data_IF_440591725979
#
_entry.id   IF_440591725979
#
_cell.length_a   1.000
_cell.length_b   1.000
_cell.length_c   1.000
_cell.angle_alpha   90.00
_cell.angle_beta   90.00
_cell.angle_gamma   90.00
#
_symmetry.space_group_name_H-M   'P 1'
#
loop_
_entity.id
_entity.type
_entity.pdbx_description
1 polymer ?
#
# COMPACT_ATOMS: atom_id res chain seq x y z
N UNK A 1 18.92 -65.11 50.06
CA UNK A 1 19.53 -63.84 50.04
C UNK A 1 18.64 -62.66 49.35
N UNK A 2 17.69 -62.12 49.29
CA UNK A 2 17.12 -60.78 48.44
C UNK A 2 17.71 -59.60 49.13
N UNK A 3 18.18 -59.42 48.25
CA UNK A 3 18.22 -57.27 48.54
C UNK A 3 17.36 -56.87 48.10
N UNK A 4 16.39 -56.47 48.74
CA UNK A 4 15.42 -55.37 48.66
C UNK A 4 15.90 -54.15 48.47
N UNK A 5 16.56 -53.44 47.58
CA UNK A 5 17.10 -52.13 46.97
C UNK A 5 15.91 -51.50 47.15
N UNK A 6 15.38 -50.49 48.42
CA UNK A 6 14.49 -49.96 48.64
C UNK A 6 15.12 -48.17 48.38
N UNK A 7 14.24 -47.94 47.00
CA UNK A 7 14.83 -46.79 46.47
C UNK A 7 13.75 -45.55 47.10
N UNK A 8 14.34 -45.22 47.99
CA UNK A 8 14.29 -43.90 48.30
C UNK A 8 14.05 -42.56 46.89
N UNK A 9 13.01 -42.27 46.73
CA UNK A 9 12.40 -41.25 45.90
C UNK A 9 12.67 -40.01 46.74
N UNK A 10 13.55 -39.38 46.66
CA UNK A 10 13.56 -37.87 47.28
C UNK A 10 12.74 -37.04 46.62
N UNK A 11 11.43 -36.75 46.80
CA UNK A 11 10.75 -35.74 46.00
C UNK A 11 11.83 -34.17 46.15
N UNK A 12 12.22 -33.70 45.31
CA UNK A 12 12.80 -32.38 45.52
C UNK A 12 11.51 -31.51 45.00
N UNK A 13 10.63 -30.98 45.55
CA UNK A 13 9.54 -30.24 45.67
C UNK A 13 9.59 -28.72 45.86
N UNK A 14 10.09 -27.72 45.38
CA UNK A 14 10.46 -26.73 45.80
C UNK A 14 10.32 -25.61 44.34
N UNK A 15 10.91 -25.58 43.40
CA UNK A 15 11.29 -25.24 42.16
C UNK A 15 10.09 -25.13 40.80
N UNK A 16 9.55 -26.61 40.73
CA UNK A 16 9.14 -26.80 39.66
C UNK A 16 7.43 -26.76 40.46
N UNK A 17 6.94 -26.56 41.32
CA UNK A 17 5.29 -26.40 42.06
C UNK A 17 5.13 -24.53 41.47
N UNK A 18 6.34 -24.30 41.96
CA UNK A 18 5.88 -22.46 41.65
C UNK A 18 5.39 -22.11 40.64
N UNK A 19 6.30 -22.87 39.32
CA UNK A 19 6.10 -22.22 37.68
C UNK A 19 5.14 -22.89 36.87
N UNK A 20 4.25 -23.98 37.67
CA UNK A 20 3.10 -24.24 37.38
C UNK A 20 2.28 -23.97 37.66
N UNK A 21 2.11 -23.10 39.12
CA UNK A 21 1.28 -22.58 39.63
C UNK A 21 0.62 -21.40 38.85
N UNK A 22 2.08 -20.21 38.78
CA UNK A 22 2.03 -19.24 37.93
C UNK A 22 1.84 -19.17 36.47
N UNK A 23 2.20 -20.30 35.76
CA UNK A 23 1.42 -20.66 34.45
C UNK A 23 -0.18 -20.98 34.08
N UNK A 24 -0.84 -21.52 35.37
CA UNK A 24 -2.19 -21.66 35.09
C UNK A 24 -2.73 -20.58 35.49
N UNK A 25 -2.44 -19.38 36.70
CA UNK A 25 -2.59 -18.26 37.03
C UNK A 25 -2.75 -17.57 35.34
N UNK A 26 -1.53 -16.92 35.06
CA UNK A 26 -1.59 -16.19 33.64
C UNK A 26 -2.50 -16.83 32.47
N UNK A 27 -2.63 -18.17 32.70
CA UNK A 27 -3.85 -18.77 31.40
C UNK A 27 -5.26 -18.87 31.73
N UNK A 28 -5.38 -18.54 33.00
CA UNK A 28 -6.74 -18.06 33.43
C UNK A 28 -7.23 -16.91 33.13
N UNK A 29 -6.00 -15.75 33.62
CA UNK A 29 -6.27 -14.66 33.37
C UNK A 29 -6.35 -14.26 31.96
N UNK A 30 -5.63 -14.31 30.83
CA UNK A 30 -5.64 -14.40 29.24
C UNK A 30 -6.89 -14.84 29.03
N UNK A 31 -7.27 -15.88 29.50
CA UNK A 31 -8.76 -16.11 29.42
C UNK A 31 -9.89 -15.63 29.53
N UNK A 32 -9.58 -14.90 30.89
CA UNK A 32 -10.56 -13.28 30.87
C UNK A 32 -10.69 -12.52 30.23
N UNK A 33 -9.44 -11.98 29.91
CA UNK A 33 -9.12 -10.93 29.10
C UNK A 33 -10.00 -11.01 27.59
N UNK A 34 -9.87 -12.44 26.71
CA UNK A 34 -10.47 -13.14 26.09
C UNK A 34 -12.20 -12.49 25.80
N UNK A 35 -12.72 -13.15 26.99
CA UNK A 35 -13.99 -13.23 27.45
C UNK A 35 -14.20 -11.59 27.61
N UNK A 36 -13.63 -11.04 28.50
CA UNK A 36 -14.08 -9.77 28.43
C UNK A 36 -13.95 -8.82 27.40
N UNK A 37 -13.16 -9.28 26.14
CA UNK A 37 -13.18 -8.58 24.86
C UNK A 37 -14.12 -8.72 24.28
N UNK A 38 -14.79 -9.65 23.91
CA UNK A 38 -16.10 -10.45 23.25
C UNK A 38 -16.92 -9.82 23.83
N UNK A 39 -17.52 -9.44 24.98
CA UNK A 39 -18.53 -8.87 25.70
C UNK A 39 -18.35 -7.24 25.20
N UNK A 40 -17.29 -6.66 25.74
CA UNK A 40 -17.27 -5.47 25.21
C UNK A 40 -17.65 -5.09 23.68
N UNK A 41 -17.00 -5.99 22.55
CA UNK A 41 -17.28 -6.17 21.08
C UNK A 41 -19.07 -6.22 21.23
N UNK A 42 -19.54 -7.36 22.11
CA UNK A 42 -21.22 -7.70 21.72
C UNK A 42 -21.92 -6.21 22.50
N UNK A 43 -21.38 -5.69 23.64
CA UNK A 43 -21.92 -4.02 23.79
C UNK A 43 -22.04 -3.10 23.16
N UNK A 44 -20.48 -2.69 21.95
CA UNK A 44 -19.98 -2.33 21.43
C UNK A 44 -20.88 -2.41 19.54
N UNK A 45 -21.29 -3.26 19.35
CA UNK A 45 -22.26 -4.01 18.45
C UNK A 45 -23.89 -3.90 18.13
N UNK A 46 -24.05 -4.27 19.69
CA UNK A 46 -25.78 -4.55 19.75
C UNK A 46 -26.23 -3.30 20.08
N UNK A 47 -25.56 -1.90 20.81
CA UNK A 47 -25.72 -0.72 21.28
C UNK A 47 -26.82 -1.23 22.92
N UNK A 48 -26.82 -2.52 23.12
CA UNK A 48 -27.42 -2.97 24.71
C UNK A 48 -26.44 -2.17 25.41
N UNK A 49 -27.45 -1.49 26.39
CA UNK A 49 -26.49 -0.58 26.69
C UNK A 49 -25.93 -0.75 28.48
N UNK A 50 -25.75 -2.31 28.73
CA UNK A 50 -24.97 -2.81 29.60
C UNK A 50 -24.86 -4.49 29.47
N UNK A 51 -23.88 -4.83 30.29
CA UNK A 51 -23.35 -6.57 30.45
C UNK A 51 -22.45 -6.78 31.19
N UNK A 52 -22.77 -7.71 32.04
CA UNK A 52 -21.58 -7.92 32.72
C UNK A 52 -20.78 -9.39 33.16
N UNK A 53 -19.72 -9.35 33.85
CA UNK A 53 -18.91 -11.03 33.78
C UNK A 53 -18.23 -11.25 34.81
N UNK A 54 -18.13 -12.04 35.57
CA UNK A 54 -17.10 -12.36 36.59
C UNK A 54 -15.66 -11.92 35.60
N UNK A 55 -14.91 -11.35 36.34
CA UNK A 55 -13.51 -11.02 35.41
C UNK A 55 -12.58 -11.29 36.68
N UNK A 56 -11.76 -12.05 36.08
CA UNK A 56 -10.61 -12.86 36.83
C UNK A 56 -9.24 -11.73 36.99
N UNK A 57 -8.95 -11.52 37.53
CA UNK A 57 -7.30 -10.13 37.39
C UNK A 57 -6.45 -10.70 38.35
N UNK A 58 -6.51 -11.74 38.78
CA UNK A 58 -5.48 -12.59 39.93
C UNK A 58 -4.99 -11.09 41.03
N UNK A 59 -4.46 -11.30 42.09
CA UNK A 59 -4.37 -10.94 43.37
C UNK A 59 -4.07 -9.07 43.17
N UNK A 60 -3.05 -8.81 42.16
CA UNK A 60 -3.04 -7.42 41.37
C UNK A 60 -3.75 -6.59 41.39
N UNK A 61 -4.79 -6.57 40.27
CA UNK A 61 -6.02 -6.37 39.70
C UNK A 61 -5.32 -5.79 38.35
N UNK A 62 -6.55 -5.16 37.30
CA UNK A 62 -5.94 -4.80 36.41
C UNK A 62 -6.33 -3.33 36.29
N UNK A 63 -5.57 -2.63 35.17
CA UNK A 63 -5.66 -1.12 35.83
C UNK A 63 -6.17 -1.00 34.25
N UNK A 64 -7.34 0.38 34.33
CA UNK A 64 -7.86 1.11 33.13
C UNK A 64 -7.23 2.03 32.87
N UNK A 65 -6.52 2.30 31.71
CA UNK A 65 -5.85 3.56 31.52
C UNK A 65 -6.34 4.23 30.31
N UNK A 66 -6.46 5.35 29.96
CA UNK A 66 -7.41 6.31 28.87
C UNK A 66 -6.27 6.42 28.09
N UNK A 67 -6.22 7.01 26.62
CA UNK A 67 -5.34 7.47 25.93
C UNK A 67 -4.02 6.73 25.69
N UNK A 68 -4.13 5.42 25.92
CA UNK A 68 -2.84 4.54 25.71
C UNK A 68 -2.07 4.48 24.10
N UNK A 69 -3.37 5.04 23.26
CA UNK A 69 -3.06 4.61 21.43
C UNK A 69 -3.81 5.70 20.54
N UNK A 70 -3.12 6.18 20.03
CA UNK A 70 -3.79 7.43 18.75
C UNK A 70 -3.82 6.48 17.71
N UNK A 71 -4.86 6.51 16.95
CA UNK A 71 -5.09 6.01 15.42
C UNK A 71 -5.22 7.04 14.85
N UNK A 72 -4.84 7.40 13.56
CA UNK A 72 -5.24 8.43 12.85
C UNK A 72 -5.38 7.74 11.45
N UNK A 73 -6.90 8.11 10.68
CA UNK A 73 -7.28 7.37 9.31
C UNK A 73 -7.40 8.51 8.65
N UNK A 74 -6.88 8.57 7.36
CA UNK A 74 -6.74 9.64 6.58
C UNK A 74 -6.78 9.52 5.60
N UNK A 75 -7.89 9.88 4.23
CA UNK A 75 -8.10 8.99 3.02
C UNK A 75 -8.72 10.23 2.12
N UNK A 76 -9.42 9.92 1.42
CA UNK A 76 -10.83 10.60 0.14
C UNK A 76 -12.17 10.95 1.32
N UNK A 77 -12.01 11.97 1.48
CA UNK A 77 -13.70 12.38 2.58
C UNK A 77 -13.72 11.74 3.79
N UNK A 78 -12.49 11.05 4.22
CA UNK A 78 -12.00 10.74 5.69
C UNK A 78 -10.93 11.35 6.54
N UNK A 79 -10.74 12.14 7.60
CA UNK A 79 -9.57 12.65 8.44
C UNK A 79 -10.16 12.65 9.71
N UNK A 80 -9.27 11.56 10.84
CA UNK A 80 -10.00 10.98 11.68
C UNK A 80 -8.95 10.83 13.19
N UNK A 81 -8.79 10.98 13.95
CA UNK A 81 -8.20 10.63 15.33
C UNK A 81 -8.80 10.31 16.56
N UNK A 82 -8.39 8.96 16.69
CA UNK A 82 -9.34 8.42 17.54
C UNK A 82 -8.15 8.13 18.55
N UNK A 83 -8.58 7.83 20.11
CA UNK A 83 -7.57 8.12 21.32
C UNK A 83 -8.25 6.64 21.45
N UNK A 84 -7.68 5.79 22.26
CA UNK A 84 -8.31 4.45 22.42
C UNK A 84 -6.87 3.98 24.02
N UNK A 85 -8.08 3.78 25.42
CA UNK A 85 -7.72 3.52 26.49
C UNK A 85 -6.84 1.87 25.97
N UNK A 86 -6.35 1.16 27.40
CA UNK A 86 -6.07 -0.33 27.94
C UNK A 86 -6.22 -0.25 28.85
N UNK A 87 -6.64 -1.94 28.83
CA UNK A 87 -6.80 -2.63 30.39
C UNK A 87 -5.35 -3.42 30.12
N UNK A 88 -4.76 -3.48 31.54
CA UNK A 88 -3.67 -4.03 31.70
C UNK A 88 -3.28 -4.53 32.53
N UNK A 89 -3.20 -6.07 32.90
CA UNK A 89 -2.85 -6.73 33.54
C UNK A 89 -1.01 -6.86 33.93
N UNK A 90 -0.81 -7.16 35.14
CA UNK A 90 1.11 -7.18 35.04
C UNK A 90 1.62 -8.42 35.93
N UNK A 91 1.51 -9.92 35.52
CA UNK A 91 2.17 -10.72 35.91
C UNK A 91 3.49 -10.30 37.56
N UNK A 92 4.01 -11.40 38.32
CA UNK A 92 4.80 -11.73 39.34
C UNK A 92 5.87 -11.80 38.16
N UNK A 93 5.79 -13.00 37.03
CA UNK A 93 6.78 -13.16 36.34
C UNK A 93 7.34 -11.64 35.47
N UNK A 94 6.46 -10.49 35.33
CA UNK A 94 6.95 -9.46 34.05
C UNK A 94 6.14 -9.79 32.71
N UNK A 95 5.13 -10.73 33.04
CA UNK A 95 4.55 -10.91 31.52
C UNK A 95 3.02 -9.93 31.58
N UNK A 96 2.79 -9.51 30.53
CA UNK A 96 2.02 -8.31 30.63
C UNK A 96 0.61 -8.64 29.62
N UNK A 97 -0.53 -8.41 30.59
CA UNK A 97 -1.75 -8.60 29.20
C UNK A 97 -2.22 -7.68 29.29
N UNK A 98 -2.89 -6.72 27.85
CA UNK A 98 -3.86 -5.57 27.71
C UNK A 98 -4.53 -6.14 26.68
N UNK A 99 -5.66 -5.48 27.31
CA UNK A 99 -6.43 -5.02 25.99
C UNK A 99 -6.86 -4.07 25.50
N UNK A 100 -6.25 -3.69 24.40
CA UNK A 100 -6.79 -2.03 23.89
C UNK A 100 -7.53 -2.25 22.08
N UNK A 101 -8.64 -1.37 21.61
CA UNK A 101 -9.17 -1.24 20.48
C UNK A 101 -10.02 -2.82 20.35
N UNK A 102 -10.08 -3.72 21.26
CA UNK A 102 -10.88 -4.49 21.48
C UNK A 102 -10.10 -5.97 21.09
N UNK A 103 -8.96 -5.59 20.79
CA UNK A 103 -7.54 -6.66 20.58
C UNK A 103 -6.99 -7.23 22.22
N UNK A 104 -6.94 -8.42 22.59
CA UNK A 104 -5.84 -8.29 23.44
C UNK A 104 -4.56 -9.19 23.42
N UNK A 105 -3.69 -8.72 23.66
CA UNK A 105 -1.92 -8.64 23.39
C UNK A 105 -1.45 -9.65 25.08
N UNK A 106 0.08 -10.19 24.39
CA UNK A 106 0.70 -10.39 25.94
C UNK A 106 2.20 -10.44 25.01
N UNK A 107 2.42 -9.32 26.27
CA UNK A 107 3.86 -9.07 26.07
C UNK A 107 4.54 -9.52 27.17
N UNK A 108 5.84 -10.55 26.80
CA UNK A 108 7.00 -11.05 27.75
C UNK A 108 7.88 -10.52 27.45
N UNK A 109 8.55 -8.73 27.62
CA UNK A 109 9.40 -8.35 27.87
C UNK A 109 10.52 -8.34 26.30
N UNK A 110 10.56 -9.20 25.75
CA UNK A 110 11.15 -9.34 23.83
C UNK A 110 9.95 -9.89 22.88
N UNK A 111 8.60 -9.62 23.65
CA UNK A 111 8.12 -10.31 21.84
C UNK A 111 6.29 -10.03 22.57
N UNK A 112 5.81 -9.37 21.77
CA UNK A 112 4.29 -9.12 21.90
C UNK A 112 3.52 -10.03 20.84
N UNK A 113 2.82 -10.81 21.48
CA UNK A 113 1.56 -11.69 20.86
C UNK A 113 0.18 -11.69 21.19
N UNK A 114 -0.08 -11.41 19.48
CA UNK A 114 -2.01 -11.38 19.44
C UNK A 114 -2.91 -12.82 19.91
N UNK A 115 -3.88 -12.76 21.12
CA UNK A 115 -4.24 -13.46 21.83
C UNK A 115 -5.64 -13.27 21.51
N UNK A 116 -6.04 -12.11 21.42
CA UNK A 116 -7.37 -12.59 20.49
C UNK A 116 -7.27 -10.96 19.71
N UNK A 117 -7.86 -11.66 18.38
CA UNK A 117 -7.66 -10.37 17.06
C UNK A 117 -8.75 -9.31 17.70
N UNK A 118 -8.45 -7.73 17.11
CA UNK A 118 -9.51 -6.78 17.10
C UNK A 118 -10.55 -7.47 16.06
N UNK A 119 -11.28 -6.46 16.67
CA UNK A 119 -12.65 -7.22 15.25
C UNK A 119 -12.71 -5.98 13.99
N UNK A 120 -11.62 -5.77 13.79
CA UNK A 120 -11.48 -5.62 12.34
C UNK A 120 -11.49 -6.34 11.16
N UNK A 121 -12.42 -6.13 10.68
CA UNK A 121 -12.56 -7.11 9.54
C UNK A 121 -12.21 -6.47 8.25
N UNK A 122 -11.90 -7.33 6.92
CA UNK A 122 -12.22 -6.63 5.67
C UNK A 122 -13.29 -7.66 4.85
N UNK A 123 -14.33 -7.15 4.05
CA UNK A 123 -14.84 -8.21 3.47
C UNK A 123 -14.49 -8.43 1.67
N UNK A 124 -13.32 -9.44 1.48
CA UNK A 124 -12.92 -9.28 -0.03
C UNK A 124 -14.22 -9.28 -1.05
N UNK A 125 -15.39 -9.90 -0.42
CA UNK A 125 -16.65 -10.14 -1.79
C UNK A 125 -16.77 -8.29 -1.91
N UNK A 126 -17.17 -7.52 -1.38
CA UNK A 126 -17.35 -6.25 -1.21
C UNK A 126 -16.30 -4.99 -1.16
N UNK A 127 -15.57 -5.83 -0.86
CA UNK A 127 -13.76 -4.74 -0.62
C UNK A 127 -14.21 -3.58 0.41
N UNK A 128 -14.98 -4.11 1.76
CA UNK A 128 -15.27 -3.20 2.85
C UNK A 128 -14.51 -3.31 3.89
N UNK A 129 -13.54 -2.44 4.34
CA UNK A 129 -12.68 -2.16 5.56
C UNK A 129 -13.84 -2.02 6.60
N UNK A 130 -14.00 -2.49 7.52
CA UNK A 130 -14.65 -2.26 9.06
C UNK A 130 -13.84 -2.03 10.39
N UNK A 131 -14.00 -0.96 10.75
CA UNK A 131 -13.25 -0.86 12.06
C UNK A 131 -14.16 -0.21 12.98
N UNK A 132 -14.43 -1.11 13.91
CA UNK A 132 -15.30 -1.08 15.03
C UNK A 132 -13.65 -0.91 16.28
N UNK A 133 -13.99 0.59 16.74
CA UNK A 133 -12.89 1.23 17.68
C UNK A 133 -13.49 0.90 18.98
N UNK A 134 -12.98 0.56 19.73
CA UNK A 134 -13.59 0.43 21.40
C UNK A 134 -12.33 1.63 22.54
N UNK A 135 -13.23 2.92 22.83
CA UNK A 135 -12.72 3.32 23.23
C UNK A 135 -12.97 3.28 25.34
N UNK A 136 -11.97 3.57 25.91
CA UNK A 136 -12.62 3.70 27.45
C UNK A 136 -12.69 5.03 28.15
N UNK A 137 -13.75 5.17 28.90
CA UNK A 137 -13.98 6.57 29.28
C UNK A 137 -13.09 6.94 30.58
N UNK A 138 -12.81 6.08 31.16
CA UNK A 138 -12.41 6.57 32.46
C UNK A 138 -11.30 5.43 32.75
N UNK A 139 -10.60 6.25 33.96
CA UNK A 139 -9.05 5.53 34.47
C UNK A 139 -9.50 5.02 35.63
N UNK A 140 -9.34 3.32 35.52
CA UNK A 140 -10.09 3.02 37.33
C UNK A 140 -9.16 1.52 37.33
N UNK A 141 -9.17 0.99 38.25
CA UNK A 141 -8.27 -0.40 39.05
C UNK A 141 -9.39 -1.75 39.03
N UNK A 142 -9.59 -2.71 38.04
CA UNK A 142 -10.58 -3.32 37.99
C UNK A 142 -9.78 -4.82 38.90
N UNK A 143 -10.60 -5.16 40.09
CA UNK A 143 -10.18 -6.36 41.12
C UNK A 143 -10.78 -7.20 40.11
N UNK A 144 -10.54 -8.99 40.93
CA UNK A 144 -11.07 -10.09 40.62
C UNK A 144 -12.44 -10.03 41.25
N UNK A 145 -13.61 -10.38 40.21
CA UNK A 145 -15.06 -10.12 40.85
C UNK A 145 -16.28 -10.10 39.63
N UNK A 146 -17.13 -9.47 39.74
CA UNK A 146 -18.19 -9.26 38.81
C UNK A 146 -17.89 -7.88 38.23
N UNK A 147 -17.84 -7.64 37.01
CA UNK A 147 -17.50 -6.32 36.33
C UNK A 147 -18.91 -6.14 35.48
N UNK A 148 -18.89 -4.55 35.11
CA UNK A 148 -19.80 -4.44 34.17
C UNK A 148 -19.09 -3.42 32.92
N UNK A 149 -20.02 -3.54 32.30
CA UNK A 149 -19.71 -2.40 30.80
C UNK A 149 -20.70 -1.98 29.99
N UNK A 150 -20.80 -0.59 30.50
CA UNK A 150 -21.33 0.25 29.60
C UNK A 150 -20.84 1.39 28.16
N UNK A 151 -22.05 1.26 27.87
CA UNK A 151 -21.77 2.06 26.41
C UNK A 151 -22.08 3.40 26.46
N UNK A 152 -21.32 4.25 26.58
CA UNK A 152 -21.64 5.48 26.99
C UNK A 152 -22.10 6.17 25.66
N UNK A 153 -21.64 6.11 25.28
CA UNK A 153 -21.57 6.64 23.83
C UNK A 153 -21.01 6.21 22.05
N UNK A 154 -21.71 6.25 21.48
CA UNK A 154 -21.06 6.05 19.88
C UNK A 154 -21.13 7.41 19.14
N UNK A 155 -19.73 7.11 18.68
CA UNK A 155 -19.72 7.93 16.99
C UNK A 155 -19.71 7.23 15.98
N UNK A 156 -20.43 7.22 14.85
CA UNK A 156 -20.05 6.86 13.60
C UNK A 156 -18.69 7.89 13.14
N UNK A 157 -17.78 7.51 12.23
CA UNK A 157 -16.93 8.19 11.57
C UNK A 157 -16.94 7.92 10.28
N UNK A 158 -17.61 6.96 9.77
CA UNK A 158 -17.65 6.34 8.55
C UNK A 158 -18.70 5.55 8.17
N UNK A 159 -19.88 5.65 7.51
CA UNK A 159 -20.87 4.92 7.56
C UNK A 159 -21.14 4.19 6.32
N UNK A 160 -20.31 2.91 5.91
CA UNK A 160 -20.50 2.74 4.62
C UNK A 160 -20.23 3.69 3.52
N UNK A 161 -18.82 4.92 3.74
CA UNK A 161 -18.76 5.85 3.06
C UNK A 161 -17.73 5.21 2.05
N UNK A 162 -18.54 5.00 0.51
CA UNK A 162 -18.10 4.69 -0.88
C UNK A 162 -16.32 5.25 -1.18
N UNK A 163 -15.06 5.11 -1.07
CA UNK A 163 -14.36 5.68 -1.70
C UNK A 163 -13.79 5.10 -3.00
N UNK A 164 -13.41 5.74 -3.34
CA UNK A 164 -13.42 5.74 -5.10
C UNK A 164 -12.14 4.69 -5.17
N UNK A 165 -12.05 3.72 -4.53
CA UNK A 165 -10.92 3.22 -4.62
C UNK A 165 -9.49 4.06 -4.38
N UNK A 166 -9.90 4.96 -3.35
CA UNK A 166 -8.24 5.85 -3.20
C UNK A 166 -7.92 4.91 -1.70
N UNK A 167 -6.37 5.53 -1.57
CA UNK A 167 -5.62 4.88 -0.82
C UNK A 167 -6.34 5.48 0.80
N UNK A 168 -6.51 4.61 1.69
CA UNK A 168 -6.81 4.85 3.14
C UNK A 168 -5.28 4.24 3.66
N UNK A 169 -4.89 5.62 4.86
CA UNK A 169 -3.97 5.30 5.22
C UNK A 169 -4.07 5.32 7.19
N UNK A 170 -3.88 4.43 7.87
CA UNK A 170 -4.34 4.17 9.15
C UNK A 170 -2.81 4.37 9.91
N UNK A 171 -2.65 5.00 10.90
CA UNK A 171 -1.38 5.00 11.59
C UNK A 171 -1.76 4.58 12.89
N UNK A 172 -1.30 3.81 13.64
CA UNK A 172 -1.05 3.32 14.74
C UNK A 172 -0.35 3.90 16.06
N UNK A 173 -0.53 4.81 16.64
CA UNK A 173 0.60 4.63 17.84
C UNK A 173 0.45 3.83 18.84
N UNK A 174 1.44 2.96 19.32
CA UNK A 174 0.94 2.45 20.49
C UNK A 174 1.76 1.70 21.12
N UNK A 175 2.17 1.68 22.45
CA UNK A 175 3.25 0.66 23.36
C UNK A 175 2.39 -0.85 22.61
N UNK A 176 1.65 -1.15 22.44
CA UNK A 176 1.38 -2.67 21.72
C UNK A 176 1.79 -2.07 20.14
N UNK A 177 2.22 -1.69 19.57
CA UNK A 177 2.32 -1.65 17.65
C UNK A 177 2.61 -2.77 17.16
N UNK A 178 4.02 -3.60 17.93
CA UNK A 178 4.24 -4.70 17.23
C UNK A 178 2.71 -6.11 17.19
N UNK A 179 1.85 -5.95 18.02
CA UNK A 179 0.50 -6.51 18.05
C UNK A 179 -0.08 -6.12 17.64
N UNK A 180 -0.48 -4.89 16.96
CA UNK A 180 -0.69 -4.80 15.63
C UNK A 180 -0.46 -4.99 14.07
N UNK A 181 0.64 -4.65 14.31
CA UNK A 181 1.29 -5.27 13.01
C UNK A 181 1.45 -6.66 12.51
N UNK A 182 1.08 -7.60 13.50
CA UNK A 182 1.50 -9.17 13.70
C UNK A 182 -0.39 -9.33 13.06
N UNK A 183 -0.79 -8.08 13.70
CA UNK A 183 -2.64 -8.85 13.09
C UNK A 183 -2.69 -8.48 12.07
N UNK A 184 -2.41 -7.01 11.33
CA UNK A 184 -2.36 -6.82 9.81
C UNK A 184 -1.76 -7.28 8.62
N UNK A 185 -0.55 -7.82 9.05
CA UNK A 185 0.17 -8.93 8.41
C UNK A 185 -0.46 -9.84 8.00
N UNK A 186 -1.06 -10.45 8.91
CA UNK A 186 -1.82 -11.63 9.13
C UNK A 186 -3.03 -11.75 8.43
N UNK A 187 -4.10 -10.62 8.64
CA UNK A 187 -5.19 -10.47 8.01
C UNK A 187 -4.75 -9.96 6.24
N UNK A 188 -3.98 -9.30 6.01
CA UNK A 188 -3.80 -8.63 4.76
C UNK A 188 -3.34 -9.86 3.84
N UNK A 189 -1.92 -10.72 4.38
CA UNK A 189 -1.69 -12.01 3.67
C UNK A 189 -2.68 -13.08 3.02
N UNK A 190 -3.54 -12.99 4.20
CA UNK A 190 -4.98 -13.57 3.45
C UNK A 190 -5.69 -13.16 2.10
N UNK A 191 -5.26 -12.01 2.07
CA UNK A 191 -6.41 -11.55 0.63
C UNK A 191 -4.98 -11.33 0.19
N UNK A 192 -3.80 -12.19 -0.27
CA UNK A 192 -2.66 -11.57 -1.44
C UNK A 192 -2.67 -9.62 -1.27
N UNK A 193 -2.66 -9.01 -0.02
CA UNK A 193 -2.56 -8.13 0.10
C UNK A 193 -1.21 -7.39 1.25
N UNK A 194 -0.24 -6.22 0.48
CA UNK A 194 0.51 -5.85 1.65
C UNK A 194 0.34 -4.65 2.24
N UNK A 195 -0.77 -4.95 3.69
CA UNK A 195 -1.39 -3.80 3.87
C UNK A 195 -0.28 -2.81 4.66
N UNK A 196 0.29 -3.15 5.69
CA UNK A 196 1.59 -2.84 6.74
C UNK A 196 3.09 -1.86 5.37
N UNK A 197 2.68 -1.23 5.72
CA UNK A 197 3.78 0.08 5.13
C UNK A 197 4.94 0.38 5.53
N UNK A 198 4.68 1.02 6.88
CA UNK A 198 5.79 0.74 8.01
C UNK A 198 5.83 0.47 9.15
N UNK A 199 6.84 -0.66 9.03
CA UNK A 199 6.75 -1.25 10.90
C UNK A 199 6.89 -0.59 11.74
N UNK A 200 6.86 -1.37 12.76
CA UNK A 200 6.77 -0.76 14.85
C UNK A 200 8.11 0.07 14.34
N UNK A 201 8.76 -1.15 14.20
CA UNK A 201 10.90 -0.42 14.42
C UNK A 201 11.40 0.69 13.38
N UNK A 202 10.50 0.69 12.41
CA UNK A 202 11.28 1.61 11.07
C UNK A 202 10.03 3.04 11.33
N UNK A 203 10.60 4.44 10.88
CA UNK A 203 10.15 5.52 11.08
C UNK A 203 9.74 5.75 12.64
N UNK A 204 8.65 6.45 12.99
CA UNK A 204 8.26 6.80 14.18
C UNK A 204 8.53 6.09 15.15
N UNK A 205 8.98 5.93 16.11
CA UNK A 205 9.10 5.06 17.37
C UNK A 205 7.36 4.94 17.91
N UNK A 206 7.14 2.82 17.82
CA UNK A 206 5.97 2.63 18.25
C UNK A 206 4.51 2.56 17.74
N UNK A 207 5.20 3.57 16.37
CA UNK A 207 4.04 3.97 15.46
C UNK A 207 3.72 2.69 14.19
N UNK A 208 2.67 2.06 13.67
CA UNK A 208 2.53 1.41 12.56
C UNK A 208 1.69 2.41 11.71
N UNK A 209 2.17 2.16 10.60
CA UNK A 209 1.28 2.81 8.96
C UNK A 209 0.66 1.86 8.10
N UNK A 210 -0.40 1.74 8.09
CA UNK A 210 -1.18 0.99 7.48
C UNK A 210 -2.06 1.73 6.14
N UNK A 211 -1.91 0.82 4.88
CA UNK A 211 -2.36 1.53 3.55
C UNK A 211 -3.64 0.44 3.03
N UNK A 212 -4.21 0.62 2.76
CA UNK A 212 -5.92 0.02 2.57
C UNK A 212 -6.55 0.86 1.20
N UNK A 213 -6.77 -0.13 0.48
CA UNK A 213 -6.96 0.56 -1.27
C UNK A 213 -5.87 0.61 -1.82
N UNK A 214 -6.46 0.47 -3.49
CA UNK A 214 -4.99 0.19 -4.32
C UNK A 214 -5.81 0.98 -5.32
N UNK A 215 -5.11 2.02 -6.31
CA UNK A 215 -5.16 2.83 -7.56
C UNK A 215 -5.62 1.34 -8.56
N UNK A 216 -6.36 1.48 -9.50
CA UNK A 216 -6.31 0.51 -10.77
C UNK A 216 -6.48 1.58 -11.66
N UNK A 217 -6.01 1.23 -12.75
CA UNK A 217 -6.31 1.91 -14.29
C UNK A 217 -7.53 1.26 -14.94
N UNK A 218 -8.31 1.82 -15.01
CA UNK A 218 -9.80 0.85 -15.48
C UNK A 218 -9.66 1.16 -16.96
N UNK A 219 -10.39 -0.41 -17.40
CA UNK A 219 -10.75 -0.51 -18.40
C UNK A 219 -11.25 0.68 -19.39
N UNK A 220 -10.28 0.92 -20.48
CA UNK A 220 -10.74 2.28 -21.46
C UNK A 220 -10.08 2.98 -21.07
N UNK A 221 -9.43 3.24 -20.20
CA UNK A 221 -8.39 4.65 -19.63
C UNK A 221 -7.61 4.75 -21.53
N UNK A 222 -6.89 3.89 -21.89
CA UNK A 222 -5.96 3.82 -22.97
C UNK A 222 -7.13 3.66 -24.29
N UNK A 223 -8.47 4.23 -24.69
CA UNK A 223 -9.28 4.05 -25.95
C UNK A 223 -8.63 5.01 -26.72
N UNK A 224 -7.90 6.25 -26.54
CA UNK A 224 -7.76 7.10 -27.25
C UNK A 224 -6.32 7.57 -27.60
N UNK A 225 -5.24 8.29 -28.58
CA UNK A 225 -4.36 8.45 -28.72
C UNK A 225 -3.60 9.37 -27.96
N UNK A 226 -4.25 10.84 -27.37
CA UNK A 226 -3.74 11.21 -26.12
C UNK A 226 -4.80 11.82 -25.91
N UNK A 227 -5.26 11.57 -24.49
CA UNK A 227 -5.69 12.04 -23.12
C UNK A 227 -5.24 13.54 -22.28
N UNK A 228 -5.72 14.18 -22.28
CA UNK A 228 -5.41 15.55 -21.49
C UNK A 228 -6.46 16.08 -21.03
N UNK A 229 -6.27 17.35 -19.89
CA UNK A 229 -7.03 18.12 -19.23
C UNK A 229 -7.22 19.13 -19.79
N UNK A 230 -5.66 19.88 -20.60
CA UNK A 230 -5.59 21.24 -21.53
C UNK A 230 -5.05 20.43 -22.22
N UNK A 231 -5.34 21.41 -23.54
CA UNK A 231 -4.23 20.99 -24.70
C UNK A 231 -3.94 22.49 -25.29
N UNK A 232 -2.74 22.31 -25.55
CA UNK A 232 -2.31 23.74 -26.43
C UNK A 232 -1.23 23.37 -27.88
N UNK A 233 -1.28 24.21 -28.59
CA UNK A 233 -0.76 23.83 -29.94
C UNK A 233 -1.48 23.68 -31.27
N UNK A 234 -0.78 22.79 -31.96
CA UNK A 234 -1.38 22.58 -33.45
C UNK A 234 -1.86 20.96 -33.37
N UNK A 235 -3.06 20.78 -33.02
CA UNK A 235 -3.76 19.99 -32.55
C UNK A 235 -4.55 19.39 -34.39
N UNK A 236 -4.59 19.72 -35.24
CA UNK A 236 -5.51 19.70 -36.30
C UNK A 236 -5.41 17.91 -36.87
N UNK A 237 -4.28 17.32 -36.66
CA UNK A 237 -3.86 16.14 -37.11
C UNK A 237 -3.75 15.18 -36.07
N UNK A 238 -3.51 15.77 -34.75
CA UNK A 238 -3.83 14.57 -33.43
C UNK A 238 -4.79 14.22 -33.18
N UNK A 239 -4.84 12.28 -32.61
CA UNK A 239 -5.88 11.80 -32.22
C UNK A 239 -5.97 12.59 -30.46
N UNK A 240 -6.62 13.29 -30.35
CA UNK A 240 -6.42 14.26 -28.71
C UNK A 240 -7.84 14.77 -28.20
N UNK A 241 -7.65 13.79 -27.34
CA UNK A 241 -9.08 14.17 -26.73
C UNK A 241 -9.22 15.36 -25.31
N UNK A 242 -9.64 16.27 -25.34
CA UNK A 242 -9.79 17.20 -24.28
C UNK A 242 -10.72 16.96 -23.34
N UNK A 243 -10.43 15.89 -22.32
CA UNK A 243 -11.57 15.52 -21.45
C UNK A 243 -11.65 16.72 -19.93
N UNK A 244 -12.81 17.00 -19.85
CA UNK A 244 -13.56 17.78 -18.89
C UNK A 244 -14.13 16.85 -17.55
N UNK A 245 -13.83 15.55 -17.51
CA UNK A 245 -13.72 14.78 -17.34
C UNK A 245 -13.12 14.53 -15.95
N UNK A 246 -13.72 13.41 -14.74
CA UNK A 246 -13.06 12.27 -13.70
C UNK A 246 -11.41 12.29 -14.02
N UNK A 247 -10.73 13.33 -13.85
CA UNK A 247 -9.13 12.76 -14.08
C UNK A 247 -8.78 11.62 -13.36
N UNK A 248 -8.43 10.41 -14.43
CA UNK A 248 -7.65 9.16 -14.09
C UNK A 248 -7.21 9.62 -12.77
N UNK A 249 -6.45 8.62 -11.89
CA UNK A 249 -6.20 9.06 -10.20
C UNK A 249 -4.30 9.22 -10.69
N UNK A 250 -3.80 9.88 -9.85
CA UNK A 250 -2.04 10.47 -10.46
C UNK A 250 -1.42 8.41 -9.42
N UNK A 251 -0.67 8.35 -10.08
CA UNK A 251 0.20 7.11 -9.11
C UNK A 251 1.14 7.74 -8.21
N UNK A 252 1.56 8.98 -7.89
CA UNK A 252 2.55 9.41 -7.29
C UNK A 252 2.97 8.28 -5.69
N UNK A 253 2.25 8.22 -4.68
CA UNK A 253 1.99 7.21 -3.99
C UNK A 253 2.73 6.22 -4.06
N UNK A 254 2.24 5.06 -5.81
CA UNK A 254 2.88 4.25 -5.98
C UNK A 254 4.34 4.69 -6.28
N UNK A 255 4.43 5.06 -6.90
CA UNK A 255 6.07 5.10 -8.17
C UNK A 255 7.00 5.78 -6.51
N UNK A 256 6.45 6.95 -5.85
CA UNK A 256 7.62 7.50 -4.95
C UNK A 256 7.70 6.22 -3.92
N UNK A 257 6.91 5.12 -3.87
CA UNK A 257 7.39 4.15 -1.93
C UNK A 257 8.14 3.43 -3.44
N UNK A 258 8.05 2.76 -4.41
CA UNK A 258 9.03 2.06 -5.53
C UNK A 258 10.07 2.16 -5.37
N UNK A 259 10.21 3.78 -5.83
CA UNK A 259 11.91 4.14 -5.65
C UNK A 259 12.30 4.51 -4.17
N UNK A 260 11.78 4.47 -3.29
CA UNK A 260 12.00 4.45 -1.56
C UNK A 260 12.82 2.89 -1.51
N UNK A 261 11.95 1.89 -1.72
CA UNK A 261 12.17 0.52 -2.11
C UNK A 261 13.20 -0.14 -2.66
N UNK A 262 13.31 0.79 -3.52
CA UNK A 262 14.09 0.13 -4.57
C UNK A 262 15.40 0.31 -4.30
N UNK A 263 15.61 1.80 -3.94
CA UNK A 263 17.18 2.58 -3.68
C UNK A 263 17.83 1.58 -2.82
N UNK A 264 17.27 0.91 -1.87
CA UNK A 264 18.43 0.44 -0.59
C UNK A 264 17.62 -0.97 -0.95
N UNK A 265 17.61 -1.60 -2.14
CA UNK A 265 17.11 -2.82 -1.93
C UNK A 265 18.23 -3.70 -2.60
N UNK A 266 19.29 -4.44 -1.91
CA UNK A 266 20.38 -5.06 -2.62
C UNK A 266 19.28 -6.48 -3.54
N UNK A 267 18.23 -6.86 -4.15
CA UNK A 267 17.85 -7.51 -4.76
C UNK A 267 17.73 -7.21 -6.12
N UNK A 268 17.80 -5.83 -6.35
CA UNK A 268 17.64 -4.91 -7.94
C UNK A 268 18.63 -4.50 -8.67
N UNK A 269 18.77 -4.76 -9.64
CA UNK A 269 19.88 -4.74 -10.39
C UNK A 269 20.11 -2.88 -10.73
N UNK A 270 21.44 -2.40 -10.28
CA UNK A 270 21.45 -1.22 -10.99
C UNK A 270 21.82 -0.94 -12.56
N UNK A 271 20.90 0.03 -12.57
CA UNK A 271 20.74 -0.21 -14.35
C UNK A 271 22.18 0.54 -14.82
N UNK A 272 22.75 0.46 -14.29
CA UNK A 272 24.64 1.22 -14.77
C UNK A 272 25.38 -0.04 -14.78
N UNK A 273 25.19 -1.22 -14.22
CA UNK A 273 25.86 -2.31 -14.07
C UNK A 273 24.78 -3.14 -15.07
N UNK A 274 24.09 -2.69 -15.97
CA UNK A 274 23.69 -3.46 -17.25
C UNK A 274 24.33 -2.59 -18.68
N UNK A 275 24.82 -3.88 -19.68
CA UNK A 275 24.84 -3.33 -20.51
C UNK A 275 24.45 -2.71 -21.53
N UNK A 276 23.93 -3.48 -23.01
CA UNK A 276 23.07 -3.21 -23.82
C UNK A 276 21.86 -3.83 -24.01
N UNK A 277 21.86 -4.84 -22.86
CA UNK A 277 21.22 -5.68 -22.90
C UNK A 277 20.32 -6.43 -21.60
N UNK A 278 18.96 -5.89 -20.83
CA UNK A 278 18.70 -5.94 -19.67
C UNK A 278 17.91 -7.32 -20.32
N UNK A 279 17.55 -8.38 -19.32
CA UNK A 279 16.52 -9.39 -18.97
C UNK A 279 15.58 -9.41 -18.44
N UNK A 280 14.84 -10.24 -18.23
CA UNK A 280 13.48 -9.69 -17.13
C UNK A 280 14.18 -9.82 -15.99
N UNK A 281 13.18 -8.92 -15.17
CA UNK A 281 13.49 -8.38 -13.61
C UNK A 281 13.34 -7.31 -13.34
N UNK A 282 13.84 -6.69 -12.11
CA UNK A 282 13.97 -5.26 -11.12
C UNK A 282 15.00 -4.54 -11.82
N UNK A 283 14.99 -3.67 -11.84
CA UNK A 283 16.19 -2.12 -12.59
C UNK A 283 15.64 -1.14 -11.39
N UNK A 284 16.72 -0.50 -11.23
CA UNK A 284 16.88 0.68 -10.51
C UNK A 284 17.42 1.80 -11.20
N UNK A 285 17.81 2.83 -11.58
CA UNK A 285 18.33 4.57 -11.74
C UNK A 285 18.17 5.34 -10.80
N UNK A 286 19.00 5.67 -10.24
CA UNK A 286 18.94 7.32 -10.31
C UNK A 286 17.75 8.45 -11.01
N UNK A 287 19.47 8.54 -12.47
CA UNK A 287 18.68 8.88 -13.24
C UNK A 287 19.52 7.52 -14.35
N UNK A 288 18.18 7.67 -15.45
CA UNK A 288 18.70 7.34 -16.70
C UNK A 288 19.50 7.85 -17.69
N UNK A 289 20.09 7.64 -18.41
CA UNK A 289 20.85 8.63 -19.87
C UNK A 289 21.07 7.83 -20.88
N UNK A 290 19.74 7.27 -22.16
CA UNK A 290 20.48 6.32 -23.23
C UNK A 290 21.05 7.01 -24.27
N UNK A 291 22.19 7.12 -24.23
CA UNK A 291 23.15 7.71 -25.28
C UNK A 291 23.48 6.72 -27.00
N UNK A 292 23.34 5.40 -26.60
CA UNK A 292 23.51 4.41 -27.29
C UNK A 292 22.55 3.54 -27.30
N UNK A 293 22.52 2.26 -27.04
CA UNK A 293 21.58 0.90 -27.25
C UNK A 293 21.23 0.17 -26.10
N UNK A 294 20.09 0.37 -25.48
CA UNK A 294 19.49 -0.43 -24.63
C UNK A 294 18.44 -1.37 -24.83
N UNK A 295 18.25 -2.69 -24.46
CA UNK A 295 17.39 -3.70 -25.10
C UNK A 295 16.89 -4.27 -23.70
N UNK A 296 15.82 -4.66 -23.60
CA UNK A 296 15.28 -5.40 -22.81
C UNK A 296 14.61 -6.67 -23.25
N UNK A 297 15.54 -7.73 -23.16
CA UNK A 297 15.29 -9.19 -23.38
C UNK A 297 13.71 -9.60 -22.66
N UNK A 298 12.55 -9.94 -23.07
CA UNK A 298 11.57 -10.41 -22.10
C UNK A 298 11.54 -11.64 -22.48
N UNK A 299 12.55 -12.64 -23.00
CA UNK A 299 12.60 -14.14 -23.51
C UNK A 299 11.66 -14.94 -22.09
N UNK A 300 12.42 -14.36 -20.43
CA UNK A 300 12.30 -15.00 -19.83
C UNK A 300 11.11 -14.61 -18.48
N UNK A 301 10.56 -13.65 -19.24
CA UNK A 301 9.27 -12.71 -17.95
C UNK A 301 8.96 -11.25 -17.93
N UNK A 302 8.61 -10.20 -17.38
CA UNK A 302 8.51 -9.16 -17.35
C UNK A 302 9.90 -8.37 -16.91
N UNK A 303 9.61 -7.16 -17.44
CA UNK A 303 11.06 -6.80 -16.96
C UNK A 303 10.25 -5.50 -16.33
N UNK A 304 11.15 -4.56 -15.18
CA UNK A 304 10.88 -3.54 -14.82
C UNK A 304 11.65 -2.32 -14.23
N UNK A 305 11.81 -1.46 -14.75
CA UNK A 305 12.73 -0.45 -14.34
C UNK A 305 12.14 0.76 -13.56
N UNK A 306 12.71 1.41 -12.28
CA UNK A 306 12.55 2.79 -11.96
C UNK A 306 13.18 3.25 -11.73
N UNK A 307 12.99 4.44 -12.18
CA UNK A 307 13.92 5.71 -12.37
C UNK A 307 13.07 7.15 -11.15
N UNK A 308 14.67 7.30 -9.79
CA UNK A 308 14.20 8.43 -9.08
C UNK A 308 13.58 9.73 -9.91
N UNK A 309 14.65 9.93 -10.94
CA UNK A 309 14.84 11.61 -11.39
C UNK A 309 14.46 11.31 -12.80
N UNK A 310 15.41 11.20 -13.65
CA UNK A 310 15.15 11.53 -15.54
C UNK A 310 15.38 10.19 -16.34
N UNK A 311 14.60 9.82 -17.03
CA UNK A 311 14.73 9.01 -17.89
C UNK A 311 14.93 9.71 -19.65
N UNK A 312 16.46 9.74 -19.57
CA UNK A 312 16.36 10.54 -21.28
C UNK A 312 17.02 9.66 -21.92
N UNK A 313 16.63 9.68 -23.43
CA UNK A 313 16.85 8.88 -24.65
C UNK A 313 17.47 10.28 -25.48
N UNK A 314 18.75 9.90 -25.52
CA UNK A 314 19.22 11.20 -26.18
C UNK A 314 19.94 10.53 -27.52
N UNK A 315 19.66 10.33 -28.67
CA UNK A 315 19.82 9.80 -29.74
C UNK A 315 20.28 8.16 -29.87
N UNK A 316 19.43 7.90 -28.63
CA UNK A 316 20.35 6.43 -28.67
C UNK A 316 18.60 5.61 -29.04
N UNK A 317 18.63 4.19 -28.45
CA UNK A 317 17.51 3.55 -28.46
C UNK A 317 17.05 2.71 -27.18
N UNK A 318 15.86 2.80 -26.28
CA UNK A 318 15.12 2.02 -25.86
C UNK A 318 14.46 1.17 -26.34
N UNK A 319 14.54 -0.45 -26.39
CA UNK A 319 13.92 -1.14 -27.17
C UNK A 319 13.51 -2.57 -26.64
N UNK A 320 12.24 -2.74 -26.23
CA UNK A 320 11.66 -4.12 -25.78
C UNK A 320 11.73 -5.52 -26.98
N UNK A 321 12.46 -6.60 -26.96
CA UNK A 321 12.60 -7.73 -27.40
C UNK A 321 11.81 -8.72 -26.69
N UNK A 322 11.31 -9.45 -28.10
CA UNK A 322 11.75 -11.43 -27.13
C UNK A 322 9.86 -11.24 -26.54
N UNK A 323 9.21 -10.34 -26.45
CA UNK A 323 7.62 -10.24 -25.58
C UNK A 323 6.89 -11.33 -25.91
N UNK A 324 6.41 -11.93 -27.02
CA UNK A 324 5.76 -12.68 -27.83
C UNK A 324 5.67 -14.00 -27.46
N UNK A 325 6.01 -14.52 -26.36
CA UNK A 325 6.16 -16.08 -25.90
C UNK A 325 5.21 -17.01 -25.89
N UNK A 326 4.96 -17.99 -26.23
CA UNK A 326 3.87 -18.59 -26.36
C UNK A 326 3.13 -18.83 -25.15
N UNK A 327 2.01 -17.72 -24.96
CA UNK A 327 1.54 -18.06 -23.46
C UNK A 327 1.13 -17.10 -22.66
N UNK A 328 2.40 -16.62 -23.20
CA UNK A 328 2.40 -15.31 -22.30
C UNK A 328 2.12 -13.82 -22.67
N UNK A 329 2.61 -13.24 -21.93
CA UNK A 329 2.12 -11.60 -22.47
C UNK A 329 3.15 -10.70 -21.41
N UNK A 330 4.40 -10.58 -21.94
CA UNK A 330 5.50 -9.85 -21.15
C UNK A 330 5.41 -8.38 -21.44
N UNK A 331 5.75 -7.82 -21.00
CA UNK A 331 5.87 -6.26 -20.30
C UNK A 331 6.78 -5.91 -20.02
N UNK A 332 7.92 -4.33 -20.75
CA UNK A 332 8.44 -3.55 -19.82
C UNK A 332 7.58 -2.59 -19.27
N UNK A 333 7.77 -2.56 -17.79
CA UNK A 333 7.21 -1.49 -17.18
C UNK A 333 8.00 -0.31 -16.40
N UNK A 334 7.93 1.06 -16.74
CA UNK A 334 8.79 1.75 -16.52
C UNK A 334 8.44 3.01 -15.45
N UNK A 335 8.75 3.03 -14.42
CA UNK A 335 8.16 4.60 -13.68
C UNK A 335 9.37 5.00 -13.34
N UNK A 336 8.68 6.55 -13.90
CA UNK A 336 9.35 7.50 -13.32
C UNK A 336 9.01 8.87 -12.72
N UNK A 337 9.61 9.00 -11.82
CA UNK A 337 9.30 9.74 -10.50
C UNK A 337 9.01 11.38 -11.34
N UNK A 338 10.34 11.87 -11.98
CA UNK A 338 10.54 13.63 -11.97
C UNK A 338 10.11 13.65 -13.67
N UNK A 339 11.01 12.60 -14.72
CA UNK A 339 10.82 13.04 -16.27
C UNK A 339 11.26 12.26 -16.92
N UNK A 340 10.67 12.23 -18.02
CA UNK A 340 11.11 11.54 -19.43
C UNK A 340 11.02 12.40 -20.63
N UNK A 341 12.21 12.31 -20.76
CA UNK A 341 12.63 12.56 -22.39
C UNK A 341 13.02 11.95 -23.58
N UNK A 342 12.51 11.77 -24.76
CA UNK A 342 13.34 11.07 -26.12
C UNK A 342 13.54 12.03 -26.97
N UNK A 343 14.69 12.33 -27.34
CA UNK A 343 15.36 13.16 -27.98
C UNK A 343 16.33 12.81 -28.97
N UNK A 344 16.92 13.89 -29.81
CA UNK A 344 18.46 13.91 -30.00
C UNK A 344 18.54 13.44 -31.50
N UNK A 345 18.20 13.80 -32.13
CA UNK A 345 18.19 13.45 -33.89
C UNK A 345 18.05 11.85 -33.82
N UNK A 346 17.23 11.00 -33.68
CA UNK A 346 16.49 10.07 -33.88
C UNK A 346 16.82 8.59 -32.55
N UNK A 347 16.19 9.53 -31.65
CA UNK A 347 16.16 8.77 -30.44
C UNK A 347 14.86 7.73 -30.39
N UNK A 348 14.89 6.73 -29.69
CA UNK A 348 13.78 6.04 -30.02
C UNK A 348 13.45 5.07 -28.96
N UNK A 349 12.11 5.04 -28.63
CA UNK A 349 11.20 4.32 -27.35
C UNK A 349 10.59 3.25 -27.72
N UNK A 350 10.89 2.60 -27.89
CA UNK A 350 9.34 1.27 -28.53
C UNK A 350 9.50 -0.54 -28.57
N UNK A 351 9.16 -1.09 -29.35
CA UNK A 351 8.66 -2.66 -28.51
C UNK A 351 9.59 -2.67 -30.16
N UNK A 352 10.22 -3.94 -30.57
CA UNK A 352 10.93 -4.14 -31.98
C UNK A 352 9.90 -5.34 -32.82
N UNK A 353 10.08 -4.95 -33.97
CA UNK A 353 11.21 -3.48 -34.64
C UNK A 353 9.73 -2.53 -34.27
N UNK A 354 10.94 -1.41 -33.96
CA UNK A 354 10.38 -0.02 -34.24
C UNK A 354 10.82 0.49 -35.07
N UNK A 355 8.97 0.21 -36.09
CA UNK A 355 8.83 0.50 -37.31
C UNK A 355 6.93 1.03 -37.15
N UNK A 356 6.94 2.24 -37.91
CA UNK A 356 5.93 2.60 -37.49
C UNK A 356 4.48 1.53 -38.50
N UNK A 357 3.34 1.41 -37.85
CA UNK A 357 1.97 0.75 -38.59
C UNK A 357 2.11 -0.93 -38.08
N UNK A 358 3.41 -1.47 -37.32
CA UNK A 358 3.26 -2.94 -36.62
C UNK A 358 3.90 -2.49 -35.35
N UNK A 359 3.00 -2.25 -34.25
CA UNK A 359 3.15 -1.76 -33.28
C UNK A 359 2.29 -2.83 -32.31
N UNK A 360 3.19 -2.51 -30.93
CA UNK A 360 2.45 -3.71 -29.82
C UNK A 360 2.72 -2.69 -28.61
N UNK A 361 2.00 -1.49 -28.87
CA UNK A 361 1.80 -0.89 -27.78
C UNK A 361 1.31 -1.03 -26.55
N UNK A 362 1.21 -2.28 -25.92
CA UNK A 362 0.59 -2.93 -24.34
C UNK A 362 1.84 -3.64 -23.72
N UNK A 363 2.55 -3.58 -24.34
CA UNK A 363 4.07 -4.31 -24.18
C UNK A 363 5.21 -3.30 -23.66
N UNK A 364 5.33 -1.69 -23.60
CA UNK A 364 5.94 -0.41 -23.20
C UNK A 364 5.38 0.52 -22.54
N UNK A 365 5.31 0.13 -21.38
CA UNK A 365 4.39 0.81 -20.08
C UNK A 365 5.09 1.40 -19.47
N UNK A 366 4.63 3.21 -19.34
CA UNK A 366 5.26 4.13 -18.57
C UNK A 366 4.37 4.68 -17.85
N UNK A 367 4.87 4.78 -16.36
CA UNK A 367 4.13 5.61 -15.83
C UNK A 367 4.85 6.66 -14.93
N UNK A 368 4.65 7.74 -14.68
CA UNK A 368 4.84 9.34 -14.17
C UNK A 368 3.48 9.23 -13.29
N UNK A 369 4.51 10.07 -12.18
CA UNK A 369 3.69 11.13 -11.50
C UNK A 369 3.21 12.20 -12.16
N UNK A 370 2.19 12.94 -10.98
CA UNK A 370 1.62 13.95 -11.51
C UNK A 370 2.34 15.21 -11.62
N UNK A 371 3.41 14.92 -11.46
CA UNK A 371 4.49 16.07 -11.83
C UNK A 371 5.73 15.86 -12.51
N UNK A 372 5.68 14.53 -13.81
CA UNK A 372 6.76 14.25 -14.31
C UNK A 372 5.78 14.85 -15.41
N UNK A 373 7.24 15.50 -16.25
CA UNK A 373 7.63 16.14 -17.55
C UNK A 373 7.94 14.84 -18.13
N UNK A 374 7.02 15.14 -19.48
CA UNK A 374 7.12 14.45 -20.66
C UNK A 374 7.68 14.88 -21.75
N UNK A 375 8.14 14.47 -23.03
CA UNK A 375 9.28 14.82 -23.60
C UNK A 375 9.13 14.15 -24.67
N UNK A 376 8.52 14.49 -25.81
CA UNK A 376 8.89 13.45 -27.11
C UNK A 376 9.47 15.24 -28.38
N UNK A 377 10.97 14.99 -28.39
CA UNK A 377 11.72 15.78 -28.85
C UNK A 377 11.94 15.71 -30.22
N UNK A 378 12.49 16.95 -30.77
CA UNK A 378 12.86 17.29 -32.12
C UNK A 378 13.30 15.90 -33.11
N UNK A 379 13.20 15.87 -34.28
CA UNK A 379 14.28 15.16 -35.52
C UNK A 379 12.76 14.06 -36.08
N UNK A 380 13.63 12.69 -35.61
CA UNK A 380 12.87 11.14 -35.69
C UNK A 380 12.80 10.44 -34.28
N UNK A 381 12.30 11.74 -33.42
CA UNK A 381 11.78 11.29 -32.09
C UNK A 381 10.96 9.96 -32.47
N UNK A 382 11.20 8.88 -31.63
CA UNK A 382 10.09 8.08 -32.19
C UNK A 382 9.48 7.33 -30.42
N UNK A 383 8.30 7.14 -30.01
CA UNK A 383 7.98 6.61 -29.15
C UNK A 383 6.77 5.59 -29.34
N UNK A 384 7.01 4.08 -28.62
CA UNK A 384 5.74 3.65 -28.92
C UNK A 384 5.31 2.56 -27.72
N UNK A 385 4.15 2.89 -27.30
CA UNK A 385 3.83 2.45 -26.14
C UNK A 385 2.42 2.87 -25.17
N UNK A 386 2.31 2.38 -23.86
CA UNK A 386 1.39 3.59 -23.63
C UNK A 386 2.07 4.30 -22.65
N UNK A 387 2.03 5.63 -22.32
CA UNK A 387 2.27 6.52 -21.20
C UNK A 387 0.94 7.18 -19.85
N UNK A 388 1.23 6.92 -19.26
CA UNK A 388 0.10 7.06 -17.82
C UNK A 388 0.93 8.27 -17.00
N UNK A 389 0.67 9.47 -16.80
CA UNK A 389 0.68 10.18 -15.51
C UNK A 389 -0.10 11.46 -15.27
N UNK A 390 -1.40 11.54 -15.10
CA UNK A 390 -1.93 12.01 -14.87
C UNK A 390 -2.26 12.71 -13.67
N UNK A 391 -2.62 14.02 -13.16
CA UNK A 391 -1.78 14.52 -12.04
C UNK A 391 -3.71 15.46 -11.87
N UNK A 392 -3.29 15.80 -9.79
CA UNK A 392 -5.07 16.37 -10.35
C UNK A 392 -5.03 17.84 -10.59
N UNK A 393 -5.88 18.49 -11.46
CA UNK A 393 -6.14 19.95 -11.99
C UNK A 393 -4.81 19.77 -13.55
N UNK A 394 -5.15 21.66 -13.29
CA UNK A 394 -4.53 21.83 -14.84
C UNK A 394 -2.35 22.40 -14.48
N UNK A 395 -1.78 21.42 -15.08
CA UNK A 395 -0.44 21.08 -14.79
C UNK A 395 -0.35 22.14 -15.85
N UNK A 396 -0.14 23.39 -15.13
CA UNK A 396 0.44 24.72 -15.57
C UNK A 396 1.93 25.26 -15.69
N UNK A 397 2.52 24.71 -15.61
CA UNK A 397 4.51 24.42 -15.53
C UNK A 397 4.99 24.03 -16.80
N UNK A 398 6.42 24.92 -17.03
CA UNK A 398 6.76 25.11 -18.09
C UNK A 398 7.41 23.46 -17.85
N UNK A 399 7.78 22.81 -19.27
CA UNK A 399 8.37 21.46 -18.92
C UNK A 399 9.88 21.90 -19.10
N UNK A 400 10.42 21.09 -18.40
CA UNK A 400 11.68 21.30 -18.25
C UNK A 400 12.51 20.72 -18.91
N UNK A 401 12.03 20.35 -20.29
CA UNK A 401 12.93 19.90 -21.38
C UNK A 401 12.57 20.88 -22.51
N UNK A 402 11.62 21.54 -22.55
CA UNK A 402 11.09 21.75 -23.79
C UNK A 402 10.55 23.31 -23.73
N UNK A 403 10.82 23.86 -22.56
CA UNK A 403 10.41 24.99 -22.25
C UNK A 403 9.28 26.02 -22.99
N UNK A 404 8.20 24.77 -22.85
CA UNK A 404 7.00 25.17 -23.33
C UNK A 404 6.00 24.42 -22.35
N UNK A 405 4.11 25.51 -21.80
CA UNK A 405 3.74 24.87 -21.10
C UNK A 405 2.94 23.61 -21.04
N UNK A 406 2.92 22.44 -20.97
CA UNK A 406 2.52 21.32 -20.83
C UNK A 406 3.19 20.31 -19.88
N UNK A 407 1.93 19.16 -19.39
CA UNK A 407 2.92 18.34 -18.91
C UNK A 407 4.09 17.29 -20.05
N UNK A 408 3.01 16.54 -21.00
CA UNK A 408 3.40 16.38 -22.12
C UNK A 408 3.70 17.14 -23.35
N UNK A 409 4.39 17.52 -23.79
CA UNK A 409 5.38 18.17 -24.80
C UNK A 409 5.71 17.14 -26.08
N UNK A 410 4.93 17.66 -27.14
CA UNK A 410 5.35 16.96 -28.73
C UNK A 410 5.81 18.14 -29.73
N UNK A 411 8.00 17.81 -29.93
CA UNK A 411 7.67 18.96 -30.68
C UNK A 411 7.97 18.18 -32.40
N UNK A 412 8.11 19.48 -33.39
CA UNK A 412 8.80 18.91 -34.42
C UNK A 412 9.09 17.42 -35.41
N UNK A 413 7.84 16.79 -35.71
CA UNK A 413 8.27 15.50 -36.27
C UNK A 413 8.47 14.30 -35.45
N UNK A 414 8.56 14.50 -33.43
CA UNK A 414 8.17 13.44 -32.57
C UNK A 414 7.27 12.57 -33.27
N UNK A 415 7.42 11.31 -33.58
CA UNK A 415 6.04 10.37 -34.15
C UNK A 415 5.93 9.60 -32.77
N UNK A 416 4.48 9.23 -32.10
CA UNK A 416 4.31 8.38 -31.35
C UNK A 416 3.54 7.34 -32.02
N UNK A 417 3.05 6.12 -31.41
CA UNK A 417 2.31 4.55 -31.59
C UNK A 417 1.89 4.45 -30.30
N UNK A 418 0.42 4.29 -30.10
CA UNK A 418 -0.53 3.79 -28.51
C UNK A 418 -1.22 4.80 -28.01
N UNK A 419 -1.01 5.04 -26.61
CA UNK A 419 -1.89 5.98 -26.21
C UNK A 419 -1.50 6.87 -24.91
N UNK A 420 -1.64 7.96 -24.40
CA UNK A 420 -0.97 8.66 -23.57
C UNK A 420 -1.85 9.62 -22.81
N UNK A 421 -1.66 9.59 -21.32
CA UNK A 421 -2.87 10.01 -20.06
C UNK A 421 -2.04 10.94 -19.84
N UNK A 422 -2.22 12.40 -19.35
CA UNK A 422 -1.87 12.98 -18.57
C UNK A 422 -2.55 14.30 -18.38
N UNK A 423 -2.42 15.40 -17.79
CA UNK A 423 -2.96 16.38 -16.86
C UNK A 423 -3.20 17.18 -18.55
N UNK A 424 -2.00 17.57 -18.86
CA UNK A 424 -1.71 18.46 -20.21
C UNK A 424 -1.01 18.37 -21.13
N UNK A 425 -1.10 18.70 -22.17
CA UNK A 425 -0.20 18.45 -23.52
C UNK A 425 0.12 19.59 -24.52
N UNK A 426 1.13 19.90 -24.64
CA UNK A 426 1.57 21.09 -26.09
C UNK A 426 1.60 20.03 -26.68
N UNK A 427 1.05 20.27 -28.04
CA UNK A 427 1.31 19.72 -29.25
C UNK A 427 2.14 20.67 -30.37
N UNK A 428 3.41 20.73 -30.60
CA UNK A 428 4.07 21.84 -31.80
C UNK A 428 4.73 21.19 -32.81
N UNK A 429 4.01 20.25 -33.55
CA UNK A 429 4.31 18.94 -34.78
C UNK A 429 3.29 19.33 -35.53
N UNK A 430 3.67 19.26 -37.10
CA UNK A 430 2.89 18.72 -37.86
C UNK A 430 2.54 17.26 -37.39
N UNK A 431 1.38 16.93 -37.53
CA UNK A 431 0.80 15.39 -37.51
C UNK A 431 1.66 14.32 -37.34
N UNK A 432 2.52 13.99 -35.90
CA UNK A 432 2.40 12.72 -35.75
C UNK A 432 2.23 11.60 -36.14
N UNK A 433 2.67 10.90 -37.40
CA UNK A 433 2.74 9.66 -37.94
C UNK A 433 2.78 8.55 -37.33
N UNK A 434 1.39 7.92 -36.69
CA UNK A 434 1.33 7.13 -36.47
C UNK A 434 0.25 7.83 -34.73
N UNK A 435 -0.67 7.35 -34.53
CA UNK A 435 -1.45 8.32 -33.02
C UNK A 435 -2.23 6.87 -32.20
N UNK A 436 -2.62 6.06 -32.66
CA UNK A 436 -3.22 5.02 -31.60
C UNK A 436 -3.05 3.55 -31.97
N UNK A 437 -3.04 2.89 -30.90
CA UNK A 437 -2.87 1.04 -31.21
C UNK A 437 -4.29 1.12 -31.13
N UNK A 438 -5.09 0.32 -32.01
CA UNK A 438 -6.67 0.23 -31.61
C UNK A 438 -6.67 -1.13 -31.02
N UNK A 439 -5.41 -2.01 -30.70
CA UNK A 439 -5.20 -2.66 -29.33
C UNK A 439 -5.57 -2.88 -28.07
N UNK A 440 -5.30 -1.27 -27.57
CA UNK A 440 -5.66 -0.63 -26.63
C UNK A 440 -7.25 -0.03 -26.30
N UNK A 441 -8.10 -0.70 -26.82
CA UNK A 441 -9.56 -0.49 -26.47
C UNK A 441 -10.19 -1.20 -25.61
N UNK A 442 -9.60 -2.43 -25.27
CA UNK A 442 -9.55 -3.15 -23.81
C UNK A 442 -8.71 -3.69 -22.89
N UNK A 443 -7.46 -2.60 -23.27
CA UNK A 443 -6.33 -2.83 -22.48
C UNK A 443 -6.59 -2.43 -20.90
N UNK A 444 -6.12 -3.15 -20.03
CA UNK A 444 -6.30 -2.67 -18.89
C UNK A 444 -4.79 -3.20 -17.93
N UNK A 445 -3.59 -2.42 -17.83
CA UNK A 445 -2.61 -2.83 -17.62
C UNK A 445 -2.57 -2.89 -15.75
N UNK A 446 -1.66 -4.32 -15.63
CA UNK A 446 -1.81 -4.39 -13.90
C UNK A 446 -0.04 -3.58 -13.75
N UNK A 447 -0.69 -2.57 -12.54
CA UNK A 447 0.58 -1.10 -12.12
C UNK A 447 1.29 -2.05 -11.34
N UNK A 448 1.42 -3.52 -11.12
CA UNK A 448 2.38 -3.79 -9.79
C UNK A 448 3.59 -4.68 -10.41
N UNK A 449 4.66 -4.27 -10.52
CA UNK A 449 5.73 -4.73 -10.90
C UNK A 449 5.87 -6.42 -9.94
N UNK A 450 6.13 -7.35 -10.97
CA UNK A 450 6.29 -8.79 -10.37
C UNK A 450 6.59 -8.91 -9.32
N UNK A 451 6.84 -9.69 -8.24
CA UNK A 451 6.97 -9.36 -6.73
C UNK A 451 6.84 -8.18 -5.92
N UNK A 452 6.08 -7.00 -6.44
CA UNK A 452 5.41 -5.85 -5.47
C UNK A 452 4.26 -6.13 -4.93
N UNK A 453 3.78 -6.18 -4.19
CA UNK A 453 2.24 -6.42 -3.71
C UNK A 453 1.65 -5.44 -3.37
N UNK A 454 0.84 -4.98 -3.88
CA UNK A 454 -0.12 -3.86 -3.71
C UNK A 454 -1.03 -3.93 -2.47
N UNK A 455 -1.43 -2.72 -1.83
CA UNK A 455 -2.86 -2.54 -0.27
C UNK A 455 -3.93 -3.38 -0.99
N UNK A 456 -4.19 -4.16 -0.56
CA UNK A 456 -6.00 -4.73 -0.59
C UNK A 456 -7.03 -3.75 -1.61
N UNK A 457 -7.66 -4.05 -2.47
CA UNK A 457 -8.62 -3.04 -3.09
C UNK A 457 -9.71 -2.60 -1.85
N UNK A 458 -10.25 -1.19 -1.77
CA UNK A 458 -11.23 -0.99 -1.08
C UNK A 458 -12.63 0.16 -1.49
N UNK A 459 -13.50 -0.40 -1.23
CA UNK A 459 -14.57 0.26 -2.04
C UNK A 459 -15.65 0.69 -0.95
N UNK A 460 -15.47 0.11 0.42
CA UNK A 460 -16.11 1.27 1.62
C UNK A 460 -15.66 0.86 2.53
N UNK A 461 -15.96 1.90 3.61
CA UNK A 461 -14.87 2.55 4.54
C UNK A 461 -16.54 2.30 5.76
N UNK A 462 -16.06 1.54 6.89
CA UNK A 462 -16.93 1.67 7.91
C UNK A 462 -16.05 1.92 9.32
N UNK A 463 -16.28 3.17 10.31
CA UNK A 463 -15.21 3.47 10.98
C UNK A 463 -16.06 3.94 12.42
N UNK A 464 -16.75 3.11 13.30
CA UNK A 464 -17.06 3.42 14.39
C UNK A 464 -16.26 3.68 15.78
N UNK A 465 -16.29 4.52 16.72
CA UNK A 465 -15.85 4.41 17.93
C UNK A 465 -17.15 4.13 18.82
N UNK A 466 -16.80 3.10 19.74
CA UNK A 466 -17.74 3.43 20.70
C UNK A 466 -17.25 3.02 22.18
N UNK A 467 -17.67 4.20 23.09
CA UNK A 467 -17.36 4.30 24.41
C UNK A 467 -17.65 3.90 25.72
N UNK A 468 -16.88 2.64 26.16
CA UNK A 468 -17.41 2.06 26.88
C UNK A 468 -16.76 2.24 28.61
N UNK A 469 -17.35 2.75 29.09
CA UNK A 469 -17.09 2.43 31.00
C UNK A 469 -17.14 1.29 31.28
N UNK A 470 -16.41 1.03 32.33
CA UNK A 470 -15.74 -0.47 33.00
C UNK A 470 -15.61 0.11 34.36
N UNK A 471 -16.95 -0.83 34.93
CA UNK A 471 -16.37 -0.58 36.81
C UNK A 471 -16.40 -2.62 37.60
N UNK A 472 -16.15 -2.25 38.39
CA UNK A 472 -16.37 -3.67 39.65
C UNK A 472 -17.87 -3.42 40.04
N UNK A 473 -18.45 -4.38 40.45
CA UNK A 473 -20.45 -4.19 40.82
C UNK A 473 -19.99 -5.06 41.97
#
# INVERSE_FOLDING_TARGET
MVATISIGILLVAGDVMTSTEQRAETERIEQSFVEMSQQMATVAADGDTSRSMTFDAGEKGAIVKTNTAHINITGNGVNESIRVGAIEYEGDDGTRLAYQAGGVFRETGSETQVVSEPPLKYDQRTHTFSFPVVELDEETTLSSGDVQFDQTDNTEYANSTYIEESPIRVNITSEYCVGWQTYFEEETNQINGKAVQETCSEGEQDTLRVELGRLDIAEGTFEEGIVAGNVSGDTEDVDIVEKDRETPPALDPIISRMVSEMKDNDSVTDLSDVGDTATSGTYYAESARISDELTFDLEDGNATLVVEEELIVDGGSLTVENWDQPGTDHALQVYVKDGMHVDGGNGEMCVAPCTSGEVDSEQLQVYGTSETHMAIGTGKAYFEGVMYAPGDGTFDETNDYINKEGQLVIQSNGDMDGSIVVSSAHIQSNAPEGMYDPSLETFSPEISPEGYVLPPKLSYLNIAKHTIEVENT
#
